data_IF_299379797735
#
_entry.id   IF_299379797735
#
_cell.length_a   1.000
_cell.length_b   1.000
_cell.length_c   1.000
_cell.angle_alpha   90.00
_cell.angle_beta   90.00
_cell.angle_gamma   90.00
#
_symmetry.space_group_name_H-M   'P 1'
#
loop_
_entity.id
_entity.type
_entity.pdbx_description
1 polymer ?
#
# COMPACT_ATOMS: atom_id res chain seq x y z
N UNK A 1 23.18 48.33 0.87
CA UNK A 1 21.62 47.86 1.19
C UNK A 1 21.13 48.02 -0.50
N UNK A 2 20.27 46.87 -0.49
CA UNK A 2 19.86 47.32 -2.47
C UNK A 2 18.25 47.55 -2.47
N UNK A 3 17.11 46.43 -1.02
CA UNK A 3 16.21 46.80 -0.80
C UNK A 3 15.81 47.32 0.27
N UNK A 4 16.19 47.60 1.39
CA UNK A 4 15.84 48.22 2.27
C UNK A 4 15.31 47.33 3.64
N UNK A 5 15.49 46.23 3.95
CA UNK A 5 14.55 44.81 4.04
C UNK A 5 15.38 44.95 5.27
N UNK A 6 14.58 45.12 6.57
CA UNK A 6 15.55 44.40 7.74
C UNK A 6 15.15 42.78 8.02
N UNK A 7 16.49 42.12 7.98
CA UNK A 7 16.74 40.52 7.98
C UNK A 7 16.30 40.57 9.34
N UNK A 8 15.67 39.33 9.54
CA UNK A 8 16.16 39.05 11.29
C UNK A 8 17.38 38.52 11.13
N UNK A 9 17.90 37.76 12.49
CA UNK A 9 18.45 37.10 12.84
C UNK A 9 19.38 35.94 12.68
N UNK A 10 19.39 35.59 11.94
CA UNK A 10 20.38 33.89 11.13
C UNK A 10 19.77 34.31 9.72
N UNK A 11 19.15 35.46 9.15
CA UNK A 11 18.81 35.17 7.86
C UNK A 11 20.29 35.38 6.48
N UNK A 12 20.54 34.67 5.99
CA UNK A 12 21.68 34.75 4.90
C UNK A 12 21.85 35.23 3.37
N UNK A 13 19.90 35.36 3.37
CA UNK A 13 19.69 36.27 2.17
C UNK A 13 18.00 36.52 2.26
N UNK A 14 18.22 37.65 1.73
CA UNK A 14 17.02 38.81 1.72
C UNK A 14 15.96 37.92 1.01
N UNK A 15 14.80 37.71 1.22
CA UNK A 15 13.51 36.81 0.64
C UNK A 15 12.93 37.62 -0.21
N UNK A 16 12.85 38.82 -0.25
CA UNK A 16 12.81 40.00 -1.69
C UNK A 16 13.73 40.10 -2.93
N UNK A 17 14.81 40.16 -2.79
CA UNK A 17 16.10 40.18 -3.62
C UNK A 17 16.90 39.30 -3.63
N UNK A 18 16.93 38.34 -3.35
CA UNK A 18 17.83 37.12 -3.15
C UNK A 18 19.15 37.58 -2.75
N UNK A 19 19.95 38.56 -3.07
CA UNK A 19 20.58 38.67 -2.54
C UNK A 19 21.49 38.08 -1.07
N UNK A 20 22.58 37.97 -0.86
CA UNK A 20 22.96 37.65 0.29
C UNK A 20 23.52 38.78 1.31
N UNK A 21 22.84 38.78 2.10
CA UNK A 21 22.94 39.62 3.68
C UNK A 21 24.62 40.00 3.64
N UNK A 22 25.38 40.75 3.48
CA UNK A 22 26.91 40.49 4.47
C UNK A 22 27.07 41.73 5.21
N UNK A 23 27.53 41.40 6.48
CA UNK A 23 27.91 42.67 7.34
C UNK A 23 29.21 42.38 7.40
N UNK A 24 30.25 43.31 7.80
CA UNK A 24 31.66 42.63 7.98
C UNK A 24 31.78 42.87 9.21
N UNK A 25 31.05 43.10 10.41
CA UNK A 25 31.35 43.33 11.64
C UNK A 25 30.32 42.15 12.34
N UNK A 26 29.33 41.32 11.72
CA UNK A 26 28.64 40.80 12.36
C UNK A 26 29.20 39.68 12.43
N UNK A 27 30.16 38.52 13.43
CA UNK A 27 30.51 37.09 13.08
C UNK A 27 29.18 36.47 12.50
N UNK A 28 29.30 35.64 11.91
CA UNK A 28 28.08 34.27 11.27
C UNK A 28 27.62 33.43 12.10
N UNK A 29 26.86 33.93 13.09
CA UNK A 29 26.23 33.30 13.91
C UNK A 29 25.10 32.06 12.73
N UNK A 30 25.93 30.89 13.09
CA UNK A 30 24.85 30.31 12.63
C UNK A 30 23.85 29.62 13.37
N UNK A 31 22.93 30.66 13.93
CA UNK A 31 22.15 29.68 14.46
C UNK A 31 20.70 28.81 14.04
N UNK A 32 20.74 28.00 15.34
CA UNK A 32 20.00 26.69 14.87
C UNK A 32 18.60 27.73 14.21
N UNK A 33 18.13 26.69 12.88
CA UNK A 33 17.01 27.33 12.32
C UNK A 33 15.87 26.80 13.02
N UNK A 34 15.25 28.19 13.80
CA UNK A 34 14.31 28.42 14.79
C UNK A 34 13.11 26.90 14.44
N UNK A 35 13.12 26.91 13.01
CA UNK A 35 12.30 25.69 12.21
C UNK A 35 12.83 24.81 11.52
N UNK A 36 12.43 23.39 11.74
CA UNK A 36 12.93 22.14 11.51
C UNK A 36 13.35 22.42 9.72
N UNK A 37 14.21 21.98 9.31
CA UNK A 37 14.33 22.10 7.30
C UNK A 37 13.64 20.79 6.96
N UNK A 38 13.04 20.26 7.64
CA UNK A 38 12.57 18.78 6.92
C UNK A 38 10.98 18.50 8.30
N UNK A 39 10.18 19.33 7.13
CA UNK A 39 8.55 18.51 8.06
C UNK A 39 8.76 17.32 8.44
N UNK A 40 8.92 16.77 9.88
CA UNK A 40 8.71 15.59 9.88
C UNK A 40 7.22 15.01 10.06
N UNK A 41 6.63 14.63 8.77
CA UNK A 41 5.68 14.06 9.14
C UNK A 41 5.24 13.09 10.30
N UNK A 42 4.37 13.58 10.91
CA UNK A 42 4.24 12.38 11.88
C UNK A 42 4.20 11.34 11.61
N UNK A 43 4.81 10.19 11.94
CA UNK A 43 4.97 9.14 11.84
C UNK A 43 4.13 8.22 13.25
N UNK A 44 2.76 8.03 12.89
CA UNK A 44 2.70 6.56 12.82
C UNK A 44 1.17 5.79 13.01
N UNK A 45 0.64 6.35 12.19
CA UNK A 45 -0.34 6.14 11.80
C UNK A 45 -0.67 4.50 11.21
N UNK A 46 0.00 4.28 10.68
CA UNK A 46 0.58 3.03 9.71
C UNK A 46 0.71 1.95 10.65
N UNK A 47 1.69 1.79 11.88
CA UNK A 47 1.83 1.02 13.33
C UNK A 47 0.71 0.51 13.79
N UNK A 48 -0.11 1.68 13.80
CA UNK A 48 -1.57 1.75 14.89
C UNK A 48 -2.47 1.16 13.82
N UNK A 49 -2.74 1.42 12.57
CA UNK A 49 -3.48 0.52 11.83
C UNK A 49 -2.81 -1.34 11.73
N UNK A 50 -1.98 -1.20 11.27
CA UNK A 50 -1.44 -2.79 11.30
C UNK A 50 -1.79 -3.51 12.56
N UNK A 51 -1.66 -2.90 13.37
CA UNK A 51 -1.81 -3.71 15.32
C UNK A 51 -3.68 -3.85 14.96
N UNK A 52 -4.30 -2.97 14.51
CA UNK A 52 -6.16 -2.78 14.76
C UNK A 52 -6.59 -3.86 13.58
N UNK A 53 -5.82 -3.73 12.75
CA UNK A 53 -6.50 -4.91 11.37
C UNK A 53 -5.98 -6.16 12.03
N UNK A 54 -4.78 -6.61 12.28
CA UNK A 54 -4.59 -7.74 13.70
C UNK A 54 -5.55 -8.15 13.97
N UNK A 55 -5.56 -7.27 15.50
CA UNK A 55 -6.73 -7.43 16.42
C UNK A 55 -8.15 -7.86 15.59
N UNK A 56 -8.50 -7.32 15.01
CA UNK A 56 -9.69 -7.20 14.06
C UNK A 56 -9.87 -8.75 13.22
N UNK A 57 -8.81 -9.01 12.65
CA UNK A 57 -8.58 -9.98 12.05
C UNK A 57 -8.71 -11.53 13.12
N UNK A 58 -8.25 -11.30 14.23
CA UNK A 58 -7.26 -12.61 15.27
C UNK A 58 -9.09 -12.80 15.87
N UNK A 59 -9.74 -11.44 16.37
CA UNK A 59 -11.04 -11.14 16.87
C UNK A 59 -12.23 -12.03 16.03
N UNK A 60 -12.11 -11.80 14.82
CA UNK A 60 -12.82 -12.40 13.99
C UNK A 60 -13.10 -13.54 13.86
N UNK A 61 -11.56 -14.03 13.69
CA UNK A 61 -11.26 -15.67 13.30
C UNK A 61 -11.32 -16.62 14.66
N UNK A 62 -11.25 -15.87 15.92
CA UNK A 62 -11.41 -16.74 17.16
C UNK A 62 -13.15 -16.76 17.33
N UNK A 63 -13.89 -15.47 17.34
CA UNK A 63 -15.48 -15.53 17.43
C UNK A 63 -15.94 -16.75 16.32
N UNK A 64 -15.50 -16.80 14.99
CA UNK A 64 -16.01 -18.12 13.85
C UNK A 64 -15.62 -18.94 14.33
N UNK A 65 -14.53 -19.03 14.80
CA UNK A 65 -13.78 -20.93 15.14
C UNK A 65 -14.71 -21.09 16.85
N UNK A 66 -14.98 -20.59 17.60
CA UNK A 66 -15.95 -21.04 18.79
C UNK A 66 -17.31 -21.16 18.19
N UNK A 67 -17.63 -20.48 17.76
CA UNK A 67 -19.33 -20.54 17.09
C UNK A 67 -19.02 -21.89 16.02
N UNK A 68 -18.62 -22.49 15.65
CA UNK A 68 -18.61 -23.62 14.52
C UNK A 68 -18.18 -24.96 15.81
N UNK A 69 -17.19 -24.35 16.57
CA UNK A 69 -16.66 -25.24 17.46
C UNK A 69 -18.03 -25.71 18.70
N UNK A 70 -18.69 -25.15 18.97
CA UNK A 70 -19.53 -24.94 20.38
C UNK A 70 -20.80 -25.35 19.40
N UNK A 71 -21.40 -25.11 17.92
CA UNK A 71 -22.55 -25.92 17.93
C UNK A 71 -22.26 -27.34 16.66
N UNK A 72 -20.97 -27.31 15.96
CA UNK A 72 -20.86 -28.50 15.27
C UNK A 72 -19.87 -29.41 15.62
N UNK A 73 -19.05 -29.51 17.12
CA UNK A 73 -17.49 -29.87 17.02
C UNK A 73 -16.62 -30.31 16.28
N UNK A 74 -17.14 -29.49 15.02
CA UNK A 74 -16.24 -29.81 13.61
C UNK A 74 -16.10 -28.36 12.98
N UNK A 75 -14.85 -28.50 12.39
CA UNK A 75 -14.33 -27.18 11.21
C UNK A 75 -15.35 -27.53 10.14
N UNK A 76 -16.38 -26.90 9.75
CA UNK A 76 -17.45 -27.07 8.82
C UNK A 76 -17.02 -25.72 8.20
N UNK A 77 -18.24 -25.09 8.38
CA UNK A 77 -18.27 -23.73 7.93
C UNK A 77 -17.32 -22.18 7.58
N UNK A 78 -16.47 -21.95 8.96
CA UNK A 78 -15.61 -21.82 9.74
C UNK A 78 -14.52 -22.28 8.48
N UNK A 79 -14.00 -22.72 8.12
CA UNK A 79 -12.85 -23.23 7.34
C UNK A 79 -12.80 -22.03 5.88
N UNK A 80 -14.17 -22.13 5.45
CA UNK A 80 -14.43 -20.68 4.24
C UNK A 80 -14.08 -19.15 4.84
N UNK A 81 -14.70 -19.12 5.72
CA UNK A 81 -14.74 -17.85 6.33
C UNK A 81 -13.02 -17.38 6.84
N UNK A 82 -12.37 -18.17 7.52
CA UNK A 82 -11.26 -17.74 7.78
C UNK A 82 -10.42 -18.02 6.93
N UNK A 83 -10.21 -18.84 5.55
CA UNK A 83 -9.81 -18.63 3.99
C UNK A 83 -9.92 -16.99 3.89
N UNK A 84 -11.20 -16.91 3.93
CA UNK A 84 -11.60 -15.20 3.34
C UNK A 84 -10.87 -14.20 4.00
N UNK A 85 -11.23 -14.84 5.29
CA UNK A 85 -10.39 -13.53 6.39
C UNK A 85 -8.99 -13.53 6.04
N UNK A 86 -8.36 -14.73 5.76
CA UNK A 86 -6.96 -14.50 5.84
C UNK A 86 -6.70 -13.74 4.44
N UNK A 87 -7.42 -14.06 3.41
CA UNK A 87 -7.57 -13.17 2.17
C UNK A 87 -7.15 -11.89 2.05
N UNK A 88 -8.18 -11.64 3.09
CA UNK A 88 -8.60 -9.93 3.21
C UNK A 88 -7.56 -9.78 4.02
N UNK A 89 -6.93 -9.64 4.73
CA UNK A 89 -5.81 -9.67 5.70
C UNK A 89 -4.55 -9.56 4.89
N UNK A 90 -4.54 -10.53 3.87
CA UNK A 90 -3.24 -10.18 3.08
C UNK A 90 -3.16 -8.94 1.97
N UNK A 91 -4.42 -9.13 1.71
CA UNK A 91 -4.83 -8.08 0.45
C UNK A 91 -5.02 -6.58 1.56
N UNK A 92 -5.03 -6.46 2.16
CA UNK A 92 -5.14 -4.98 3.37
C UNK A 92 -3.76 -4.72 4.66
N UNK A 93 -3.57 -5.76 5.20
CA UNK A 93 -2.31 -5.84 5.66
C UNK A 93 -1.09 -6.03 5.23
N UNK A 94 -0.74 -6.45 4.33
CA UNK A 94 0.44 -6.95 3.58
C UNK A 94 1.09 -5.44 2.90
N UNK A 95 0.17 -4.69 2.15
CA UNK A 95 0.86 -3.26 1.56
C UNK A 95 1.05 -2.27 2.56
N UNK A 96 0.76 -2.47 4.13
CA UNK A 96 1.17 -1.91 5.08
C UNK A 96 2.18 -1.91 6.38
N UNK A 97 2.65 -3.49 6.08
CA UNK A 97 3.98 -4.06 6.46
C UNK A 97 5.16 -3.24 5.89
N UNK A 98 5.11 -2.99 4.49
CA UNK A 98 6.21 -2.74 3.81
C UNK A 98 6.55 -1.25 3.70
N UNK A 99 7.27 -0.51 4.78
CA UNK A 99 8.00 1.08 3.81
C UNK A 99 7.33 2.02 2.81
N UNK A 100 7.69 0.58 1.72
CA UNK A 100 7.63 1.11 0.30
C UNK A 100 7.24 0.29 -0.29
N UNK A 101 5.51 -0.18 -0.04
CA UNK A 101 5.31 -1.07 -1.25
C UNK A 101 5.52 -0.79 -2.73
N UNK A 102 6.34 -2.23 -3.39
CA UNK A 102 6.23 -1.55 -4.76
C UNK A 102 5.04 -2.96 -5.49
N UNK A 103 4.39 -2.02 -5.78
CA UNK A 103 2.91 -2.52 -6.33
C UNK A 103 3.15 -3.17 -7.26
N UNK A 104 3.63 -3.79 -8.09
CA UNK A 104 4.55 -4.44 -9.29
C UNK A 104 4.81 -6.23 -8.21
N UNK A 105 5.18 -6.17 -7.51
CA UNK A 105 5.68 -7.28 -6.86
C UNK A 105 4.34 -7.65 -5.57
N UNK A 106 3.89 -6.95 -5.15
CA UNK A 106 2.67 -6.85 -4.40
C UNK A 106 1.12 -7.87 -4.86
N UNK A 107 1.05 -7.04 -6.17
CA UNK A 107 -0.08 -7.62 -6.60
C UNK A 107 0.14 -9.23 -7.41
N UNK A 108 1.31 -9.78 -7.47
CA UNK A 108 1.57 -11.33 -7.67
C UNK A 108 1.42 -11.93 -6.15
N UNK A 109 1.58 -11.55 -5.62
CA UNK A 109 1.34 -11.98 -3.89
C UNK A 109 -0.18 -11.99 -3.83
N UNK A 110 -0.61 -11.54 -3.75
CA UNK A 110 -1.87 -10.77 -3.85
C UNK A 110 -3.12 -11.96 -4.11
N UNK A 111 -2.90 -12.08 -5.74
CA UNK A 111 -3.65 -12.86 -6.77
C UNK A 111 -2.59 -14.67 -6.45
N UNK A 112 -1.65 -14.78 -5.69
CA UNK A 112 -1.68 -15.72 -5.33
C UNK A 112 -2.10 -17.05 -4.41
N UNK A 113 -2.36 -15.83 -3.59
CA UNK A 113 -3.09 -16.05 -2.27
C UNK A 113 -4.77 -16.10 -2.65
N UNK A 114 -5.13 -14.94 -3.19
CA UNK A 114 -6.63 -15.35 -3.96
C UNK A 114 -6.61 -16.76 -4.76
N UNK A 115 -5.82 -17.19 -5.42
CA UNK A 115 -5.62 -18.55 -6.30
C UNK A 115 -5.30 -19.60 -5.20
N UNK A 116 -4.92 -19.68 -4.10
CA UNK A 116 -4.87 -20.70 -2.92
C UNK A 116 -6.24 -20.52 -2.22
N UNK A 117 -6.64 -19.91 -2.23
CA UNK A 117 -8.09 -20.04 -1.38
C UNK A 117 -9.32 -19.97 -2.55
N UNK A 118 -9.24 -19.96 -3.91
CA UNK A 118 -9.76 -20.59 -4.60
C UNK A 118 -9.38 -22.08 -4.71
N UNK A 119 -8.42 -22.64 -5.21
CA UNK A 119 -7.81 -24.00 -5.08
C UNK A 119 -8.80 -24.30 -3.51
N UNK A 120 -8.34 -24.10 -2.43
CA UNK A 120 -8.51 -24.67 -0.89
C UNK A 120 -10.11 -25.18 -1.36
N UNK A 121 -11.25 -24.02 -1.59
CA UNK A 121 -12.59 -24.24 -2.05
C UNK A 121 -13.05 -25.44 -2.89
N UNK A 122 -12.01 -25.32 -4.38
CA UNK A 122 -12.32 -26.48 -5.03
C UNK A 122 -11.86 -27.83 -3.76
N UNK A 123 -11.38 -28.03 -3.42
CA UNK A 123 -10.71 -29.04 -2.96
C UNK A 123 -11.98 -29.34 -1.55
N UNK A 124 -12.47 -28.72 -1.08
CA UNK A 124 -13.33 -28.66 0.14
C UNK A 124 -14.62 -29.20 -1.03
N UNK A 125 -15.21 -28.89 -1.61
CA UNK A 125 -16.74 -28.62 -2.58
C UNK A 125 -16.31 -30.05 -3.83
N UNK A 126 -15.31 -30.61 -3.90
CA UNK A 126 -14.69 -31.68 -4.94
C UNK A 126 -14.80 -31.26 -6.33
N UNK A 127 -14.76 -29.98 -6.40
CA UNK A 127 -15.03 -29.69 -7.66
C UNK A 127 -13.86 -29.51 -8.57
N UNK A 128 -13.87 -30.21 -9.89
CA UNK A 128 -13.18 -29.82 -10.84
C UNK A 128 -12.88 -28.58 -11.72
N UNK A 129 -13.44 -27.46 -10.95
CA UNK A 129 -13.79 -26.04 -12.34
C UNK A 129 -12.34 -25.24 -11.99
N UNK A 130 -11.87 -25.61 -10.76
CA UNK A 130 -10.36 -24.65 -10.54
C UNK A 130 -9.60 -24.60 -11.47
N UNK A 131 -9.09 -25.96 -12.41
CA UNK A 131 -8.22 -25.77 -13.28
C UNK A 131 -8.35 -25.52 -14.62
N UNK A 132 -10.21 -25.63 -14.74
CA UNK A 132 -10.80 -25.34 -16.30
C UNK A 132 -11.11 -23.98 -15.79
N UNK A 133 -11.73 -23.34 -15.45
CA UNK A 133 -12.46 -21.92 -14.86
C UNK A 133 -11.02 -20.85 -14.14
N UNK A 134 -11.00 -20.92 -12.66
CA UNK A 134 -10.92 -20.06 -12.09
C UNK A 134 -8.87 -20.14 -12.23
N UNK A 135 -8.25 -21.08 -12.27
CA UNK A 135 -6.93 -20.92 -12.81
C UNK A 135 -6.69 -19.96 -13.73
N UNK A 136 -7.03 -20.27 -15.03
CA UNK A 136 -6.80 -19.27 -16.20
C UNK A 136 -7.13 -17.36 -16.32
N UNK A 137 -8.97 -17.53 -15.13
CA UNK A 137 -9.54 -16.11 -14.81
C UNK A 137 -8.39 -15.85 -14.21
N UNK A 138 -8.06 -16.34 -12.76
CA UNK A 138 -6.97 -15.23 -12.04
C UNK A 138 -5.20 -15.15 -12.91
N UNK A 139 -4.86 -16.02 -13.42
CA UNK A 139 -3.58 -16.37 -14.40
C UNK A 139 -4.10 -15.08 -15.01
N UNK A 140 -5.08 -14.89 -15.83
CA UNK A 140 -5.14 -13.63 -17.03
C UNK A 140 -4.88 -12.58 -15.96
N UNK A 141 -5.81 -12.30 -15.23
CA UNK A 141 -6.25 -11.23 -14.45
C UNK A 141 -4.82 -10.57 -13.77
N UNK A 142 -4.34 -11.39 -13.09
CA UNK A 142 -2.83 -11.16 -12.83
C UNK A 142 -2.03 -10.71 -13.66
N UNK A 143 -2.05 -11.25 -14.55
CA UNK A 143 -0.66 -10.78 -15.99
C UNK A 143 -1.52 -9.20 -16.35
N UNK A 144 -2.42 -9.08 -16.64
CA UNK A 144 -3.11 -7.62 -17.28
C UNK A 144 -3.14 -6.83 -15.57
N UNK A 145 -3.55 -6.71 -14.78
CA UNK A 145 -3.46 -5.98 -13.50
C UNK A 145 -1.91 -5.76 -13.44
N UNK A 146 -0.92 -6.41 -13.35
CA UNK A 146 0.56 -6.41 -12.94
C UNK A 146 1.31 -5.80 -14.88
N UNK A 147 1.04 -6.23 -15.01
CA UNK A 147 1.48 -4.79 -16.30
C UNK A 147 0.66 -4.24 -16.65
N UNK A 148 -0.45 -3.72 -16.38
CA UNK A 148 -0.79 -2.19 -15.90
C UNK A 148 -0.21 -1.26 -15.09
N UNK A 149 -0.42 -1.98 -13.97
CA UNK A 149 0.29 -1.23 -13.05
C UNK A 149 2.21 -1.15 -13.30
N UNK A 150 2.82 -2.11 -14.11
CA UNK A 150 4.13 -2.22 -14.00
C UNK A 150 4.06 -0.69 -15.11
N UNK A 151 3.37 -0.98 -16.04
CA UNK A 151 3.58 0.12 -17.01
C UNK A 151 3.10 1.23 -16.57
N UNK A 152 1.70 1.72 -15.76
CA UNK A 152 1.83 3.16 -14.71
C UNK A 152 3.09 3.39 -13.71
N UNK A 153 3.63 2.43 -13.36
CA UNK A 153 4.28 2.92 -12.53
C UNK A 153 5.96 3.31 -13.05
N UNK A 154 6.03 2.76 -14.32
CA UNK A 154 7.47 2.98 -15.06
C UNK A 154 7.38 4.03 -15.65
N UNK A 155 6.87 4.03 -16.52
CA UNK A 155 6.17 4.99 -17.66
C UNK A 155 5.70 6.58 -17.04
N UNK A 156 6.15 7.49 -16.60
CA UNK A 156 5.94 8.20 -15.80
C UNK A 156 5.01 9.48 -17.20
N UNK A 157 4.60 8.97 -18.63
CA UNK A 157 4.32 9.54 -19.85
C UNK A 157 3.47 8.81 -20.38
N UNK A 158 1.98 9.04 -20.71
CA UNK A 158 1.14 8.12 -21.63
C UNK A 158 0.40 7.66 -20.77
N UNK A 159 -0.71 7.59 -19.82
CA UNK A 159 -1.27 6.75 -18.77
C UNK A 159 -2.70 6.45 -19.74
N UNK A 160 -3.14 7.48 -20.65
CA UNK A 160 -4.39 7.24 -21.58
C UNK A 160 -3.74 6.34 -22.76
N UNK A 161 -3.07 5.97 -22.85
CA UNK A 161 -2.49 4.55 -23.39
C UNK A 161 -2.49 3.76 -23.10
N UNK A 162 -1.91 3.35 -22.04
CA UNK A 162 -1.67 2.64 -21.20
C UNK A 162 -3.42 2.04 -20.75
N UNK A 163 -4.02 3.16 -20.13
CA UNK A 163 -5.46 2.46 -19.57
C UNK A 163 -6.13 2.33 -21.33
N UNK A 164 -6.30 2.53 -22.34
CA UNK A 164 -7.14 2.81 -23.98
C UNK A 164 -6.55 1.23 -23.90
N UNK A 165 -5.58 0.99 -24.18
CA UNK A 165 -4.50 -0.95 -24.52
C UNK A 165 -5.28 -1.51 -23.79
N UNK A 166 -4.94 -1.44 -22.36
CA UNK A 166 -5.76 -2.35 -21.29
C UNK A 166 -7.71 -2.90 -21.59
N UNK A 167 -8.01 -1.42 -21.75
CA UNK A 167 -9.43 -1.79 -22.13
C UNK A 167 -9.72 -2.40 -23.66
N UNK A 168 -8.90 -2.07 -24.09
CA UNK A 168 -9.22 -3.00 -25.54
C UNK A 168 -8.96 -4.47 -25.63
N UNK A 169 -7.61 -4.77 -24.45
CA UNK A 169 -7.31 -5.97 -24.70
C UNK A 169 -8.44 -6.84 -23.32
N UNK A 170 -9.24 -5.94 -22.48
CA UNK A 170 -9.91 -7.19 -21.64
C UNK A 170 -11.17 -6.67 -22.71
N UNK A 171 -11.63 -6.04 -23.90
CA UNK A 171 -13.06 -5.93 -24.22
C UNK A 171 -13.10 -6.78 -25.38
N UNK A 172 -11.64 -7.49 -26.18
CA UNK A 172 -11.83 -8.75 -26.75
C UNK A 172 -11.69 -10.35 -26.73
#
# INVERSE_FOLDING_TARGET
MNCGVRLGEGETRCPLCGLRAYHPDIPRQVGEPLYPRQWVAPEPIRTSMRFLFTIIALAAAAVCLLVDLSLWSRVTWSGYVLGALAVAYVLLALPLWFRRPNPVVLLPVEFVAVGLYLLYINLKTSGGWFLSFAFPVTGIACLLTTTVVALAHYLRRGYFFIFGGASIAVGC
#
